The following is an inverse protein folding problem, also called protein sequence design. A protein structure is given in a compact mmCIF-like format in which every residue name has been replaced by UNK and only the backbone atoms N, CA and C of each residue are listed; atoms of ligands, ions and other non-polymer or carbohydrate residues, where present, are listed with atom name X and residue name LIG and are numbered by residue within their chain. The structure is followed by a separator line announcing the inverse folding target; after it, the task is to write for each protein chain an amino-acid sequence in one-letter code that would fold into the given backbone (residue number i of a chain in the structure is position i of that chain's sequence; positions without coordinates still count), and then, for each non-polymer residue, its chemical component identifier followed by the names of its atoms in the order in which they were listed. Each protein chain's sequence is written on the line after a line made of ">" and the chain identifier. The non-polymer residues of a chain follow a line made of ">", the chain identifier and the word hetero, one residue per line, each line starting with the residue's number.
data_IF_926246427828
#
_entry.id   IF_926246427828
#
_cell.length_a   1.000
_cell.length_b   1.000
_cell.length_c   1.000
_cell.angle_alpha   90.00
_cell.angle_beta   90.00
_cell.angle_gamma   90.00
#
_symmetry.space_group_name_H-M   'P 1'
#
loop_
_entity.id
_entity.type
_entity.pdbx_description
1 polymer ?
#
# COMPACT_ATOMS: atom_id res chain seq x y z
N UNK A 1 -7.77 19.45 1.49
CA UNK A 1 -8.60 18.76 2.19
C UNK A 1 -9.72 18.14 1.07
N UNK A 2 -10.10 19.29 0.76
CA UNK A 2 -11.41 19.16 -0.44
C UNK A 2 -10.67 19.35 -1.90
N UNK A 3 -9.65 19.52 -1.95
CA UNK A 3 -9.07 19.15 -3.05
C UNK A 3 -8.01 17.99 -3.47
N UNK A 4 -8.49 16.69 -2.43
CA UNK A 4 -8.07 15.44 -2.34
C UNK A 4 -9.13 14.70 -2.48
N UNK A 5 -10.59 15.11 -2.23
CA UNK A 5 -11.83 14.54 -2.47
C UNK A 5 -12.14 14.53 -3.71
N UNK A 6 -11.68 15.56 -4.67
CA UNK A 6 -11.96 15.60 -5.98
C UNK A 6 -11.08 14.80 -7.03
N UNK A 7 -9.40 14.69 -6.23
CA UNK A 7 -8.83 13.81 -6.88
C UNK A 7 -9.20 12.12 -6.80
N UNK A 8 -8.61 11.43 -8.27
CA UNK A 8 -8.70 10.22 -8.50
C UNK A 8 -7.11 9.80 -8.29
N UNK A 9 -7.24 8.96 -6.83
CA UNK A 9 -6.22 8.10 -7.07
C UNK A 9 -5.87 6.79 -7.62
N UNK A 10 -4.68 6.86 -8.73
CA UNK A 10 -4.64 5.37 -9.19
C UNK A 10 -3.63 4.50 -8.28
N UNK A 11 -4.07 3.18 -8.18
CA UNK A 11 -3.40 2.41 -7.51
C UNK A 11 -2.80 1.15 -8.49
N UNK A 12 -1.83 0.94 -8.86
CA UNK A 12 -0.82 0.36 -9.69
C UNK A 12 -0.13 -1.00 -8.65
N UNK A 13 -1.02 -2.18 -9.77
CA UNK A 13 -0.81 -3.89 -9.10
C UNK A 13 0.04 -3.92 -10.81
N UNK A 14 1.38 -5.34 -10.04
CA UNK A 14 1.56 -6.08 -11.30
C UNK A 14 0.67 -6.90 -11.86
N UNK A 15 0.36 -7.40 -13.01
CA UNK A 15 -0.18 -8.33 -13.52
C UNK A 15 0.36 -9.75 -13.28
N UNK A 16 -0.64 -10.73 -13.15
CA UNK A 16 -0.36 -12.07 -12.48
C UNK A 16 -0.94 -12.63 -13.05
N UNK A 17 -2.09 -12.31 -14.33
CA UNK A 17 -2.53 -13.14 -15.47
C UNK A 17 -3.96 -12.90 -15.70
N UNK A 18 -4.08 -12.89 -16.80
CA UNK A 18 -5.86 -12.84 -17.45
C UNK A 18 -7.00 -12.60 -16.31
N UNK A 19 -7.25 -14.16 -15.47
CA UNK A 19 -8.23 -14.24 -14.58
C UNK A 19 -8.02 -13.74 -13.54
N UNK A 20 -6.46 -13.79 -12.74
CA UNK A 20 -6.56 -12.57 -11.70
C UNK A 20 -6.57 -11.45 -12.02
N UNK A 21 -6.37 -10.90 -12.74
CA UNK A 21 -6.25 -9.36 -12.74
C UNK A 21 -7.64 -9.07 -13.07
N UNK A 22 -8.58 -9.45 -14.02
CA UNK A 22 -10.10 -9.65 -13.80
C UNK A 22 -10.52 -9.53 -12.46
N UNK A 23 -10.33 -10.64 -11.76
CA UNK A 23 -10.90 -11.13 -10.58
C UNK A 23 -10.56 -9.55 -9.28
N UNK A 24 -9.24 -9.08 -9.92
CA UNK A 24 -8.82 -8.40 -8.79
C UNK A 24 -8.98 -6.66 -9.49
N UNK A 25 -9.48 -6.84 -10.70
CA UNK A 25 -10.64 -5.77 -11.38
C UNK A 25 -11.46 -5.18 -10.74
N UNK A 26 -12.66 -6.85 -11.00
CA UNK A 26 -13.75 -6.31 -10.16
C UNK A 26 -13.84 -5.89 -8.80
N UNK A 27 -13.38 -6.92 -8.27
CA UNK A 27 -13.32 -6.75 -6.69
C UNK A 27 -13.32 -5.22 -5.99
N UNK A 28 -12.24 -4.85 -7.07
CA UNK A 28 -11.59 -3.39 -6.84
C UNK A 28 -12.73 -2.56 -6.74
N UNK A 29 -13.19 -2.77 -8.26
CA UNK A 29 -14.47 -1.35 -8.22
C UNK A 29 -15.15 -2.04 -7.29
N UNK A 30 -15.90 -3.35 -6.62
CA UNK A 30 -16.87 -3.40 -6.29
C UNK A 30 -16.94 -2.94 -4.39
N UNK A 31 -15.53 -2.60 -4.03
CA UNK A 31 -15.74 -1.79 -2.60
C UNK A 31 -15.43 -0.45 -3.02
N UNK A 32 -14.48 -0.14 -4.30
CA UNK A 32 -14.63 1.38 -4.20
C UNK A 32 -16.24 2.02 -4.70
N UNK A 33 -16.81 1.21 -5.02
CA UNK A 33 -18.26 1.52 -5.37
C UNK A 33 -18.86 1.58 -3.78
N UNK A 34 -18.32 1.56 -3.18
CA UNK A 34 -19.64 1.74 -1.60
C UNK A 34 -19.36 0.21 -1.20
N UNK A 35 -18.89 -0.99 -1.70
CA UNK A 35 -19.08 -1.81 -0.74
C UNK A 35 -17.94 -2.18 0.09
N UNK A 36 -17.76 -1.25 1.03
CA UNK A 36 -16.83 -1.26 2.23
C UNK A 36 -17.21 -0.27 3.76
N UNK A 37 -16.07 -0.37 4.50
CA UNK A 37 -16.49 -0.46 5.78
C UNK A 37 -17.07 1.34 6.23
N UNK A 38 -16.57 2.14 5.08
CA UNK A 38 -17.38 3.63 5.28
C UNK A 38 -18.24 3.88 4.48
N UNK A 39 -18.96 2.55 3.62
CA UNK A 39 -20.14 2.70 3.15
C UNK A 39 -20.15 4.20 2.07
N UNK A 40 -18.86 4.38 1.33
CA UNK A 40 -18.95 5.60 0.35
C UNK A 40 -18.24 5.20 -0.73
N UNK A 41 -18.65 5.80 -1.70
CA UNK A 41 -17.77 5.59 -2.92
C UNK A 41 -16.31 5.98 -2.36
N UNK A 42 -15.12 5.25 -3.15
CA UNK A 42 -13.99 5.82 -2.21
C UNK A 42 -13.00 6.27 -4.07
N UNK A 43 -12.33 7.83 -3.73
CA UNK A 43 -12.21 7.63 -5.39
C UNK A 43 -10.30 7.28 -5.92
N UNK A 44 -10.59 6.01 -5.88
CA UNK A 44 -9.33 5.27 -6.26
C UNK A 44 -9.75 4.42 -7.57
N UNK A 45 -8.87 4.46 -8.16
CA UNK A 45 -8.48 3.48 -9.75
C UNK A 45 -7.57 2.83 -9.57
N UNK A 46 -7.55 1.42 -10.05
CA UNK A 46 -6.69 0.09 -10.57
C UNK A 46 -6.19 0.19 -11.46
N UNK A 47 -5.02 0.20 -11.73
CA UNK A 47 -4.41 0.27 -13.03
C UNK A 47 -3.49 -0.80 -12.74
N UNK A 48 -3.49 -1.96 -13.96
CA UNK A 48 -2.98 -3.39 -13.61
C UNK A 48 -1.91 -3.15 -14.89
N UNK A 49 -0.39 -3.26 -14.29
CA UNK A 49 0.59 -3.19 -14.86
C UNK A 49 1.42 -4.24 -15.28
N UNK A 50 1.96 -4.80 -16.36
CA UNK A 50 2.70 -5.58 -16.79
C UNK A 50 3.93 -5.50 -16.07
N UNK A 51 4.30 -7.16 -15.93
CA UNK A 51 6.21 -6.71 -15.29
C UNK A 51 6.81 -6.31 -16.84
N UNK A 52 6.34 -6.37 -17.62
CA UNK A 52 7.81 -6.30 -18.52
C UNK A 52 7.89 -5.06 -19.37
N UNK A 53 6.88 -3.80 -18.67
CA UNK A 53 7.21 -2.42 -18.07
C UNK A 53 8.20 -1.94 -17.54
N UNK A 54 8.50 -2.73 -16.57
CA UNK A 54 10.01 -1.99 -15.62
C UNK A 54 9.54 -0.82 -14.94
N UNK A 55 8.11 -0.44 -14.34
CA UNK A 55 8.16 0.48 -13.54
C UNK A 55 8.65 0.58 -12.71
N UNK A 56 9.45 1.92 -12.41
CA UNK A 56 9.81 2.42 -11.57
C UNK A 56 9.50 2.47 -10.17
N UNK A 57 7.71 2.17 -10.01
CA UNK A 57 7.02 2.38 -8.91
C UNK A 57 7.06 0.74 -7.96
N UNK A 58 6.46 -0.25 -9.50
CA UNK A 58 6.58 -1.73 -9.00
C UNK A 58 7.67 -1.81 -8.56
N UNK A 59 9.12 -1.57 -9.28
CA UNK A 59 10.69 -1.90 -8.53
C UNK A 59 10.77 -1.43 -7.51
N UNK A 60 10.36 0.07 -6.89
CA UNK A 60 10.31 0.93 -5.76
C UNK A 60 9.84 -0.12 -4.35
N UNK A 61 8.66 -0.84 -5.10
CA UNK A 61 7.77 -1.95 -3.87
C UNK A 61 8.38 -2.97 -3.67
N UNK A 62 8.98 -3.32 -5.05
CA UNK A 62 9.93 -4.71 -4.04
C UNK A 62 11.09 -4.66 -3.36
N UNK A 63 11.36 -3.64 -3.79
CA UNK A 63 12.63 -3.34 -2.49
C UNK A 63 12.86 -2.91 -1.13
N UNK A 64 10.71 -2.34 -0.89
CA UNK A 64 10.72 -1.94 0.42
C UNK A 64 10.15 -3.02 1.07
N UNK A 65 9.62 -3.93 0.40
CA UNK A 65 8.50 -4.93 0.76
C UNK A 65 9.29 -6.07 1.38
N UNK A 66 10.81 -6.25 1.26
CA UNK A 66 11.79 -7.63 1.17
C UNK A 66 11.80 -6.90 3.24
N UNK A 67 12.57 -5.55 3.58
CA UNK A 67 12.52 -5.04 4.74
C UNK A 67 11.65 -5.29 5.58
N UNK A 68 10.54 -4.83 4.69
CA UNK A 68 9.10 -4.84 6.04
C UNK A 68 8.75 -6.37 6.38
N UNK A 69 8.68 -7.04 5.39
CA UNK A 69 8.51 -8.68 5.60
C UNK A 69 9.89 -9.24 6.87
N UNK A 70 10.70 -8.52 6.70
CA UNK A 70 11.56 -9.20 8.29
C UNK A 70 11.38 -8.45 9.28
N UNK A 71 10.71 -7.53 9.08
CA UNK A 71 10.96 -6.51 10.16
C UNK A 71 9.49 -7.58 10.98
N UNK A 72 8.73 -7.71 10.38
CA UNK A 72 7.09 -8.32 10.52
C UNK A 72 7.67 -10.44 11.24
N UNK A 73 8.20 -11.02 10.84
CA UNK A 73 9.13 -12.05 11.32
C UNK A 73 10.15 -12.14 11.92
N UNK A 74 11.20 -11.42 11.89
CA UNK A 74 12.04 -11.02 12.68
C UNK A 74 12.51 -9.95 13.36
N UNK A 75 11.80 -9.51 13.69
CA UNK A 75 12.21 -7.83 14.73
C UNK A 75 12.98 -7.19 15.16
N UNK A 76 14.00 -8.81 15.78
CA UNK A 76 15.10 -8.57 16.85
C UNK A 76 16.18 -8.34 15.82
N UNK A 77 16.08 -8.83 14.46
CA UNK A 77 17.14 -8.80 13.75
C UNK A 77 17.58 -7.11 13.49
N UNK A 78 18.66 -6.95 12.99
CA UNK A 78 18.96 -5.98 12.63
C UNK A 78 19.01 -5.38 11.36
N UNK A 79 17.89 -4.53 10.55
CA UNK A 79 17.50 -4.07 9.79
C UNK A 79 17.01 -2.68 8.93
N UNK A 80 18.48 -2.21 8.60
CA UNK A 80 18.84 -0.79 8.16
C UNK A 80 17.41 -0.38 7.61
N UNK A 81 17.72 -0.73 6.58
CA UNK A 81 16.58 -0.60 5.31
C UNK A 81 15.25 -0.53 5.97
N UNK A 82 14.74 -1.10 7.11
CA UNK A 82 13.65 -1.14 7.82
C UNK A 82 13.94 0.84 8.93
N UNK A 83 14.61 0.36 8.88
CA UNK A 83 15.02 2.16 10.53
C UNK A 83 14.56 2.96 8.91
N UNK A 84 15.06 3.18 8.14
CA UNK A 84 14.84 4.17 7.14
C UNK A 84 13.49 4.40 7.11
N UNK A 85 13.06 3.70 6.45
CA UNK A 85 11.60 3.49 5.85
C UNK A 85 10.40 3.48 6.83
N UNK A 86 10.45 3.19 7.78
CA UNK A 86 9.67 3.99 9.30
C UNK A 86 9.42 5.40 9.76
N UNK A 87 10.45 6.26 8.54
CA UNK A 87 9.86 7.72 8.91
C UNK A 87 9.08 7.83 7.48
N UNK A 88 8.69 6.79 6.97
CA UNK A 88 7.84 7.09 5.83
C UNK A 88 6.56 6.68 5.90
N UNK A 89 6.51 5.98 7.05
CA UNK A 89 5.23 5.36 7.57
C UNK A 89 4.24 6.04 8.18
N UNK A 90 2.77 6.02 7.81
CA UNK A 90 1.74 6.83 8.46
C UNK A 90 1.65 6.50 9.96
N UNK A 91 1.99 7.64 10.89
CA UNK A 91 1.86 7.49 12.51
C UNK A 91 0.89 8.04 13.24
N UNK A 92 0.21 7.26 14.32
CA UNK A 92 -0.61 8.21 14.80
C UNK A 92 0.18 9.07 15.91
N UNK A 93 -0.86 10.15 15.82
CA UNK A 93 -0.11 11.78 17.18
C UNK A 93 1.03 12.60 16.05
N UNK A 94 0.36 12.56 14.79
CA UNK A 94 1.68 13.49 13.51
C UNK A 94 3.37 13.60 13.74
N UNK A 95 3.76 13.99 12.99
CA UNK A 95 5.09 14.64 12.86
C UNK A 95 5.76 14.19 14.02
N UNK A 96 5.71 13.99 15.25
CA UNK A 96 6.28 14.37 16.43
C UNK A 96 6.40 12.55 16.78
N UNK A 97 5.40 11.72 16.37
CA UNK A 97 5.99 10.59 16.42
C UNK A 97 6.19 9.44 15.18
N UNK A 98 6.70 10.34 14.25
CA UNK A 98 7.65 9.77 13.01
C UNK A 98 8.56 8.88 13.55
N UNK A 99 8.26 7.33 12.97
CA UNK A 99 8.86 6.07 12.92
C UNK A 99 9.02 5.41 14.26
N UNK A 100 8.01 5.82 15.06
CA UNK A 100 7.29 5.06 16.23
C UNK A 100 5.81 4.92 16.35
N UNK A 101 5.36 5.55 16.29
CA UNK A 101 3.50 5.37 16.35
C UNK A 101 3.13 5.11 14.89
N UNK A 102 3.38 4.17 14.27
CA UNK A 102 2.96 3.49 12.83
C UNK A 102 2.57 2.00 12.97
N UNK A 103 2.86 1.39 14.31
CA UNK A 103 2.47 -0.03 14.08
C UNK A 103 0.61 0.32 14.15
N UNK A 104 0.58 -0.88 13.16
CA UNK A 104 -1.27 -1.42 12.74
C UNK A 104 -2.17 0.03 12.46
N UNK A 105 -1.49 1.15 12.13
CA UNK A 105 -2.14 2.01 11.56
C UNK A 105 -1.00 2.50 10.05
N UNK A 106 0.17 2.80 10.12
CA UNK A 106 0.83 3.43 8.85
C UNK A 106 1.24 1.50 8.28
N UNK A 107 2.10 1.06 9.00
CA UNK A 107 2.18 -0.54 8.59
C UNK A 107 0.86 -1.34 9.68
N UNK A 108 0.40 -2.04 8.69
CA UNK A 108 -0.46 -3.01 9.23
C UNK A 108 -0.30 -4.66 8.48
N UNK A 109 -0.53 -5.16 9.58
CA UNK A 109 -0.18 -6.84 9.07
C UNK A 109 -1.16 -8.01 9.74
N UNK A 110 -1.43 -9.09 8.80
CA UNK A 110 -2.48 -9.78 9.61
C UNK A 110 -2.04 -10.53 10.05
N UNK A 111 -2.14 -11.73 11.17
CA UNK A 111 -1.15 -12.95 11.35
C UNK A 111 -1.56 -14.04 10.68
#
# INVERSE_FOLDING_TARGET
>A
EKSQQDKITFVAVESRGAKEDNELELEFLRICNGENRFKIPLPFKVKVVSKMTNSVGLQLVDLVARPIGRYVYQPDQANRAFEILKAKFYCKGGRNQVGREFDQVGLKHFP
#
